data_IF_152054971349
#
_entry.id   IF_152054971349
#
_cell.length_a   1.000
_cell.length_b   1.000
_cell.length_c   1.000
_cell.angle_alpha   90.00
_cell.angle_beta   90.00
_cell.angle_gamma   90.00
#
_symmetry.space_group_name_H-M   'P 1'
#
loop_
_entity.id
_entity.type
_entity.pdbx_description
1 polymer ?
#
# COMPACT_ATOMS: atom_id res chain seq x y z
N UNK A 1 -3.51 24.44 12.54
CA UNK A 1 -4.02 24.21 11.16
C UNK A 1 -3.74 23.07 10.68
N UNK A 2 -5.30 22.42 10.71
CA UNK A 2 -5.39 21.31 9.75
C UNK A 2 -4.65 19.77 10.62
N UNK A 3 -5.32 18.97 11.32
CA UNK A 3 -4.66 17.57 11.51
C UNK A 3 -5.31 16.39 9.84
N UNK A 4 -5.86 17.64 8.81
CA UNK A 4 -6.39 16.97 7.47
C UNK A 4 -5.17 16.66 6.36
N UNK A 5 -3.66 16.89 6.63
CA UNK A 5 -2.96 16.96 5.40
C UNK A 5 -2.71 15.52 6.13
N UNK A 6 -2.17 14.51 6.99
CA UNK A 6 -2.04 13.16 7.27
C UNK A 6 -3.08 12.23 6.43
N UNK A 7 -4.23 12.61 6.81
CA UNK A 7 -5.71 12.02 6.53
C UNK A 7 -5.29 11.64 5.00
N UNK A 8 -5.80 12.83 4.18
CA UNK A 8 -5.69 12.78 2.73
C UNK A 8 -4.38 12.29 2.18
N UNK A 9 -3.33 12.30 2.68
CA UNK A 9 -2.18 11.30 1.86
C UNK A 9 -2.09 9.82 2.34
N UNK A 10 -2.93 9.38 3.23
CA UNK A 10 -2.67 8.06 4.19
C UNK A 10 -3.89 7.44 2.98
N UNK A 11 -5.00 7.81 2.84
CA UNK A 11 -5.81 7.54 2.31
C UNK A 11 -5.68 7.47 0.65
N UNK A 12 -4.47 8.50 -0.06
CA UNK A 12 -4.46 8.90 -1.26
C UNK A 12 -3.01 7.23 -0.96
N UNK A 13 -2.15 7.12 -0.43
CA UNK A 13 -1.37 6.00 -0.55
C UNK A 13 -2.04 4.54 -0.70
N UNK A 14 -3.21 4.46 0.44
CA UNK A 14 -3.66 3.29 0.58
C UNK A 14 -4.81 2.84 -1.18
N UNK A 15 -5.20 4.05 -1.76
CA UNK A 15 -5.92 3.81 -3.09
C UNK A 15 -4.99 3.45 -3.92
N UNK A 16 -3.93 3.87 -3.91
CA UNK A 16 -2.32 3.39 -4.57
C UNK A 16 -2.33 2.02 -4.43
N UNK A 17 -2.30 1.42 -3.16
CA UNK A 17 -1.94 0.28 -2.88
C UNK A 17 -2.88 -0.82 -3.39
N UNK A 18 -3.97 -0.05 -3.31
CA UNK A 18 -5.22 -1.07 -3.84
C UNK A 18 -5.32 -1.30 -5.85
N UNK A 19 -5.23 0.16 -5.97
CA UNK A 19 -4.68 -0.11 -7.66
C UNK A 19 -3.51 -0.60 -7.86
N UNK A 20 -2.07 -0.73 -7.44
CA UNK A 20 -0.66 -1.45 -7.22
C UNK A 20 -1.56 -3.12 -7.38
N UNK A 21 -2.25 -3.38 -6.08
CA UNK A 21 -2.60 -4.92 -6.04
C UNK A 21 -3.11 -5.79 -6.98
N UNK A 22 -3.86 -5.01 -7.69
CA UNK A 22 -4.76 -5.19 -8.85
C UNK A 22 -4.06 -5.26 -9.95
N UNK A 23 -3.31 -4.34 -10.56
CA UNK A 23 -2.86 -3.95 -12.13
C UNK A 23 -1.51 -4.80 -11.74
N UNK A 24 -0.90 -4.84 -11.06
CA UNK A 24 0.53 -5.34 -11.03
C UNK A 24 0.97 -6.80 -11.26
N UNK A 25 0.35 -7.40 -10.42
CA UNK A 25 0.27 -9.10 -10.67
C UNK A 25 -0.71 -9.51 -11.57
N UNK A 26 -1.56 -9.13 -12.19
CA UNK A 26 -2.60 -9.40 -13.25
C UNK A 26 -2.46 -8.71 -14.25
N UNK A 27 -1.76 -7.20 -14.45
CA UNK A 27 -1.04 -6.71 -15.66
C UNK A 27 0.41 -7.42 -15.78
N UNK A 28 1.11 -6.12 -15.32
CA UNK A 28 2.42 -6.22 -15.57
C UNK A 28 3.40 -7.36 -15.11
N UNK A 29 3.19 -8.61 -14.29
CA UNK A 29 3.38 -9.50 -13.94
C UNK A 29 2.76 -10.41 -14.32
N UNK A 30 1.44 -10.22 -15.25
CA UNK A 30 1.08 -11.33 -15.51
C UNK A 30 1.42 -12.23 -16.77
N UNK A 31 1.49 -13.85 -16.20
CA UNK A 31 2.83 -14.70 -17.14
C UNK A 31 4.58 -14.71 -17.09
N UNK A 32 4.42 -13.65 -15.64
CA UNK A 32 6.11 -13.70 -15.00
C UNK A 32 6.25 -15.19 -14.30
N UNK A 33 8.01 -14.65 -14.32
CA UNK A 33 8.41 -16.05 -13.67
C UNK A 33 7.54 -15.69 -11.72
N UNK A 34 7.83 -17.28 -10.86
CA UNK A 34 7.20 -17.20 -10.07
C UNK A 34 7.91 -16.26 -9.21
N UNK A 35 9.28 -16.24 -8.72
CA UNK A 35 9.74 -15.36 -7.93
C UNK A 35 9.72 -14.44 -7.88
N UNK A 36 9.35 -13.12 -9.20
CA UNK A 36 8.95 -12.03 -8.95
C UNK A 36 7.64 -11.80 -8.73
N UNK A 37 6.63 -12.11 -9.03
CA UNK A 37 5.07 -12.35 -8.50
C UNK A 37 5.21 -12.51 -6.68
N UNK A 38 6.27 -13.81 -6.35
CA UNK A 38 6.34 -14.00 -4.61
C UNK A 38 7.38 -12.78 -4.41
N UNK A 39 8.46 -12.41 -4.79
CA UNK A 39 9.17 -10.76 -4.53
C UNK A 39 7.74 -9.37 -4.45
N UNK A 40 7.25 -9.39 -5.48
CA UNK A 40 5.97 -8.62 -5.37
C UNK A 40 5.02 -8.46 -4.33
N UNK A 41 4.67 -9.85 -3.48
CA UNK A 41 3.63 -9.96 -2.96
C UNK A 41 4.45 -10.00 -1.23
N UNK A 42 5.40 -9.92 -1.20
CA UNK A 42 6.23 -9.62 -0.14
C UNK A 42 6.38 -8.34 0.28
N UNK A 43 7.18 -7.77 -0.68
CA UNK A 43 7.27 -6.48 -0.93
C UNK A 43 5.94 -5.39 -0.37
N UNK A 44 4.73 -5.88 -1.42
CA UNK A 44 3.44 -5.61 -1.38
C UNK A 44 2.81 -5.87 0.15
N UNK A 45 2.87 -6.43 1.11
CA UNK A 45 2.41 -7.19 1.74
C UNK A 45 3.34 -5.89 2.88
N UNK A 46 4.48 -6.17 3.26
CA UNK A 46 5.19 -5.00 3.85
C UNK A 46 5.32 -3.67 4.06
N UNK A 47 4.24 -3.00 3.01
CA UNK A 47 3.44 -1.43 2.35
C UNK A 47 2.59 -1.51 3.09
N UNK A 48 1.87 -2.65 2.78
CA UNK A 48 0.37 -2.37 4.00
C UNK A 48 0.74 -2.54 5.30
N UNK A 49 1.53 -3.07 5.79
CA UNK A 49 1.72 -3.13 7.10
C UNK A 49 2.02 -1.73 7.54
N UNK A 50 3.25 -1.21 7.03
CA UNK A 50 3.88 0.35 7.31
C UNK A 50 2.27 0.93 7.19
N UNK A 51 1.73 1.05 6.34
CA UNK A 51 0.49 1.97 5.86
C UNK A 51 -0.24 1.89 7.22
N UNK A 52 -0.36 0.26 7.33
CA UNK A 52 -1.30 0.33 8.63
C UNK A 52 -0.44 1.45 10.06
N UNK A 53 0.18 0.53 10.30
CA UNK A 53 1.50 1.37 11.58
C UNK A 53 1.22 2.69 11.50
N UNK A 54 1.17 3.40 10.25
CA UNK A 54 1.55 4.75 10.12
C UNK A 54 -0.11 5.53 10.50
N UNK A 55 -1.39 4.67 9.96
CA UNK A 55 -2.66 4.95 10.08
C UNK A 55 -3.24 5.06 11.63
N UNK A 56 -2.79 3.93 12.33
CA UNK A 56 -2.87 3.23 13.99
C UNK A 56 -2.08 4.93 14.39
N UNK A 57 -0.65 5.12 13.95
CA UNK A 57 -0.56 6.33 14.82
C UNK A 57 -0.77 7.59 14.99
N UNK A 58 -1.20 7.69 13.38
CA UNK A 58 -2.37 9.22 13.24
C UNK A 58 -3.63 9.29 13.37
N UNK A 59 -4.05 7.80 14.12
CA UNK A 59 -5.49 8.35 15.01
C UNK A 59 -5.38 8.29 16.39
N UNK A 60 -4.08 7.56 17.12
CA UNK A 60 -4.21 7.67 18.40
C UNK A 60 -3.80 9.38 18.74
N UNK A 61 -3.43 9.83 17.63
CA UNK A 61 -2.68 11.20 18.40
C UNK A 61 -3.92 12.44 18.19
N UNK A 62 -5.18 12.08 16.88
CA UNK A 62 -5.78 12.09 16.44
C UNK A 62 -7.08 13.26 17.92
#
# INVERSE_FOLDING_TARGET
MAKRGGFGLWLGALALLVLAGVAVPYGVLAGGQGWAVAGFWGAFGLAVIVLIALGIRGWRDA
#
